data_IF_620582987588
#
_entry.id   IF_620582987588
#
_cell.length_a   1.000
_cell.length_b   1.000
_cell.length_c   1.000
_cell.angle_alpha   90.00
_cell.angle_beta   90.00
_cell.angle_gamma   90.00
#
_symmetry.space_group_name_H-M   'P 1'
#
loop_
_entity.id
_entity.type
_entity.pdbx_description
1 polymer ?
#
# COMPACT_ATOMS: atom_id res chain seq x y z
N UNK A 1 -10.73 5.33 -18.93
CA UNK A 1 -10.19 6.14 -17.89
C UNK A 1 -10.39 7.84 -17.95
N UNK A 2 -11.28 8.78 -17.18
CA UNK A 2 -11.01 10.17 -17.29
C UNK A 2 -9.98 10.40 -16.74
N UNK A 3 -9.46 11.79 -17.38
CA UNK A 3 -8.26 12.26 -17.10
C UNK A 3 -7.92 12.71 -15.40
N UNK A 4 -8.78 12.72 -14.74
CA UNK A 4 -8.55 13.05 -13.23
C UNK A 4 -8.80 11.24 -12.27
N UNK A 5 -8.99 10.32 -13.14
CA UNK A 5 -8.57 9.19 -12.43
C UNK A 5 -7.16 8.86 -12.39
N UNK A 6 -6.78 9.08 -13.41
CA UNK A 6 -5.25 8.94 -14.09
C UNK A 6 -4.27 10.01 -13.02
N UNK A 7 -4.50 10.93 -12.67
CA UNK A 7 -3.48 11.86 -11.97
C UNK A 7 -3.63 11.12 -9.98
N UNK A 8 -5.19 10.32 -10.08
CA UNK A 8 -5.23 10.05 -8.39
C UNK A 8 -4.36 9.06 -8.90
N UNK A 9 -4.43 8.06 -9.67
CA UNK A 9 -3.58 6.85 -10.07
C UNK A 9 -2.22 7.53 -10.28
N UNK A 10 -1.62 8.41 -10.65
CA UNK A 10 -0.33 8.54 -10.74
C UNK A 10 0.07 8.86 -9.17
N UNK A 11 -0.60 9.60 -8.67
CA UNK A 11 -0.48 10.30 -6.96
C UNK A 11 -0.32 8.97 -6.08
N UNK A 12 -1.30 8.25 -6.06
CA UNK A 12 -1.18 6.88 -5.04
C UNK A 12 -0.35 5.83 -5.49
N UNK A 13 0.76 5.57 -6.84
CA UNK A 13 1.47 4.56 -7.30
C UNK A 13 3.00 5.58 -6.88
N UNK A 14 2.88 6.38 -7.33
CA UNK A 14 4.46 7.32 -6.93
C UNK A 14 4.69 8.19 -5.42
N UNK A 15 3.58 7.96 -4.88
CA UNK A 15 3.66 8.15 -3.07
C UNK A 15 4.17 7.28 -2.53
N UNK A 16 3.46 5.92 -2.72
CA UNK A 16 4.40 4.30 -2.13
C UNK A 16 5.20 4.17 -2.81
N UNK A 17 5.92 4.53 -3.91
CA UNK A 17 7.13 4.50 -3.90
C UNK A 17 8.37 5.61 -4.12
N UNK A 18 8.01 6.75 -3.90
CA UNK A 18 8.86 7.77 -3.12
C UNK A 18 8.72 7.36 -1.88
N UNK A 19 8.04 7.36 -1.46
CA UNK A 19 7.78 6.96 0.06
C UNK A 19 8.57 5.98 1.04
N UNK A 20 8.66 4.46 -0.11
CA UNK A 20 9.73 3.70 0.07
C UNK A 20 11.36 3.68 -0.04
N UNK A 21 11.50 4.45 -1.57
CA UNK A 21 12.49 5.32 -1.56
C UNK A 21 13.22 6.19 -0.62
N UNK A 22 12.57 7.01 -0.11
CA UNK A 22 13.26 7.90 0.71
C UNK A 22 13.22 7.31 2.45
N UNK A 23 12.53 6.62 2.76
CA UNK A 23 13.68 5.88 4.22
C UNK A 23 13.86 5.17 3.60
N UNK A 24 14.27 3.95 2.98
CA UNK A 24 15.44 3.25 2.27
C UNK A 24 16.64 4.19 2.39
N UNK A 25 16.85 4.69 1.63
CA UNK A 25 18.19 6.34 1.41
C UNK A 25 17.99 7.06 3.00
N UNK A 26 17.54 6.90 4.26
CA UNK A 26 17.53 7.68 5.18
C UNK A 26 18.29 6.53 6.08
N UNK A 27 17.87 5.05 5.90
CA UNK A 27 18.27 4.14 6.49
C UNK A 27 19.52 3.47 6.12
N UNK A 28 19.76 3.96 4.93
CA UNK A 28 21.42 4.15 4.60
C UNK A 28 22.46 4.45 4.54
N UNK A 29 22.03 6.25 5.45
CA UNK A 29 22.40 7.27 5.47
C UNK A 29 23.34 7.00 6.82
N UNK A 30 22.83 6.40 7.86
CA UNK A 30 23.21 5.86 9.07
C UNK A 30 24.15 4.81 9.32
N UNK A 31 24.59 4.70 7.37
CA UNK A 31 26.24 3.58 7.41
C UNK A 31 25.74 2.08 7.31
N UNK A 32 24.00 2.09 7.75
CA UNK A 32 23.66 0.76 7.38
C UNK A 32 23.91 -0.32 6.51
N UNK A 33 24.47 -1.30 6.22
CA UNK A 33 24.37 -1.93 4.31
C UNK A 33 23.05 -2.81 4.06
N UNK A 34 22.81 -2.75 2.87
CA UNK A 34 21.92 -2.96 2.54
C UNK A 34 21.29 -4.57 3.10
N UNK A 35 22.36 -5.88 3.75
CA UNK A 35 22.59 -6.93 4.34
C UNK A 35 21.66 -6.79 5.87
N UNK A 36 22.55 -5.61 6.39
CA UNK A 36 21.76 -5.48 7.98
C UNK A 36 20.50 -4.74 7.88
N UNK A 37 19.88 -4.67 7.16
CA UNK A 37 18.32 -3.74 6.92
C UNK A 37 17.65 -5.26 6.97
N UNK A 38 18.26 -6.22 6.30
CA UNK A 38 17.42 -7.54 5.70
C UNK A 38 17.53 -8.59 6.97
N UNK A 39 16.44 -8.83 7.80
CA UNK A 39 15.17 -8.63 6.90
C UNK A 39 13.80 -7.87 7.49
N UNK A 40 13.96 -7.28 8.45
CA UNK A 40 13.48 -6.04 8.64
C UNK A 40 14.73 -4.75 9.13
N UNK A 41 13.94 -3.96 8.32
CA UNK A 41 12.73 -3.23 8.02
C UNK A 41 13.10 -3.57 6.12
N UNK A 42 14.18 -3.80 5.32
CA UNK A 42 13.89 -3.45 4.22
C UNK A 42 12.62 -4.06 3.53
N UNK A 43 12.61 -5.47 4.03
CA UNK A 43 11.13 -6.13 3.39
C UNK A 43 9.65 -5.59 3.60
N UNK A 44 9.31 -4.80 4.68
CA UNK A 44 8.47 -3.64 4.61
C UNK A 44 8.30 -2.63 3.75
N UNK A 45 9.57 -1.71 3.33
CA UNK A 45 9.59 -1.14 2.55
C UNK A 45 9.71 -1.15 0.77
N UNK A 46 10.17 -2.35 0.72
CA UNK A 46 9.87 -3.39 -0.11
C UNK A 46 8.82 -3.56 -0.91
N UNK A 47 7.99 -4.32 0.48
CA UNK A 47 6.33 -4.32 0.33
C UNK A 47 5.47 -3.00 0.04
N UNK A 48 5.70 -1.93 0.53
CA UNK A 48 5.03 -0.67 0.32
C UNK A 48 5.42 -0.06 -1.36
N UNK A 49 6.27 -0.23 -1.36
CA UNK A 49 6.86 -0.28 -3.32
C UNK A 49 5.83 -1.27 -4.22
N UNK A 50 6.00 -2.73 -4.03
CA UNK A 50 5.21 -3.34 -4.70
C UNK A 50 3.76 -2.77 -4.55
N UNK A 51 2.99 -2.61 -3.29
CA UNK A 51 1.87 -2.06 -3.34
C UNK A 51 1.23 -1.17 -4.31
N UNK A 52 2.59 -0.12 -4.45
CA UNK A 52 2.29 1.10 -5.42
C UNK A 52 2.24 0.73 -6.70
N UNK A 53 2.69 -0.23 -7.35
CA UNK A 53 3.10 -0.86 -8.46
C UNK A 53 1.71 -1.30 -8.65
N UNK A 54 1.26 -2.29 -8.01
CA UNK A 54 -0.09 -3.27 -8.26
C UNK A 54 -1.27 -2.50 -8.17
N UNK A 55 -1.34 -1.11 -7.19
CA UNK A 55 -1.84 0.02 -6.59
C UNK A 55 -2.47 0.12 -8.19
N UNK A 56 -1.28 1.18 -8.96
CA UNK A 56 -1.41 1.79 -10.16
C UNK A 56 -1.70 0.60 -11.40
N UNK A 57 -0.84 -0.39 -11.22
CA UNK A 57 -1.61 -1.17 -12.56
C UNK A 57 -3.18 -1.71 -12.16
N UNK A 58 -3.78 -1.75 -11.02
CA UNK A 58 -5.05 -2.22 -10.95
C UNK A 58 -5.51 -1.17 -11.47
N UNK A 59 -5.29 -0.28 -11.14
CA UNK A 59 -6.14 1.25 -11.90
C UNK A 59 -6.38 1.33 -12.78
N UNK A 60 -4.90 1.19 -13.59
CA UNK A 60 -4.80 1.16 -14.97
C UNK A 60 -5.50 0.00 -15.72
N UNK A 61 -5.44 -1.13 -15.39
CA UNK A 61 -6.22 -2.42 -15.88
C UNK A 61 -7.75 -2.54 -15.79
N UNK A 62 -8.29 -1.38 -14.66
CA UNK A 62 -9.45 -1.35 -13.81
C UNK A 62 -9.47 -3.07 -13.60
N UNK A 63 -8.94 -3.26 -12.89
CA UNK A 63 -9.05 -4.71 -11.82
C UNK A 63 -9.54 -4.32 -10.39
N UNK A 64 -11.09 -4.04 -10.33
CA UNK A 64 -11.23 -3.69 -9.00
C UNK A 64 -11.38 -4.62 -8.12
N UNK A 65 -11.24 -5.56 -7.82
CA UNK A 65 -11.00 -6.22 -6.85
C UNK A 65 -9.55 -6.26 -6.07
N UNK A 66 -8.59 -6.32 -6.82
CA UNK A 66 -6.88 -5.84 -6.87
C UNK A 66 -6.78 -4.34 -6.01
N UNK A 67 -7.51 -3.68 -6.76
CA UNK A 67 -7.57 -2.19 -5.82
C UNK A 67 -7.93 -2.36 -4.77
N UNK A 68 -8.79 -3.31 -4.19
CA UNK A 68 -9.51 -3.68 -3.13
C UNK A 68 -8.79 -4.20 -2.38
N UNK A 69 -7.92 -5.11 -2.42
CA UNK A 69 -6.74 -5.88 -1.79
C UNK A 69 -5.67 -5.01 -1.94
N UNK A 70 -5.70 -4.20 -2.37
CA UNK A 70 -3.94 -3.09 -2.11
C UNK A 70 -4.57 -2.17 -1.21
N UNK A 71 -5.88 -1.67 -1.44
CA UNK A 71 -6.28 -0.65 0.27
C UNK A 71 -6.42 -1.63 1.50
N UNK A 72 -6.61 -3.07 1.06
CA UNK A 72 -6.76 -3.36 2.25
C UNK A 72 -5.24 -4.01 2.99
N UNK A 73 -4.43 -4.10 2.19
CA UNK A 73 -2.74 -4.59 2.30
C UNK A 73 -2.17 -3.15 3.34
N UNK A 74 -2.30 -1.64 2.32
CA UNK A 74 -2.23 -0.68 2.77
C UNK A 74 -2.43 -0.14 4.50
N UNK A 75 -3.70 -0.30 4.81
CA UNK A 75 -4.39 0.16 6.01
C UNK A 75 -3.73 -0.58 6.87
N UNK A 76 -3.28 -1.92 7.34
CA UNK A 76 -2.35 -1.94 8.61
C UNK A 76 -1.22 -1.34 8.48
N UNK A 77 -0.61 -1.20 7.50
CA UNK A 77 0.63 -0.57 7.30
C UNK A 77 0.51 0.91 7.96
N UNK A 78 -0.81 1.23 7.64
CA UNK A 78 -0.91 3.05 8.08
C UNK A 78 -1.16 3.14 9.27
N UNK A 79 -2.04 2.04 10.09
CA UNK A 79 -2.13 1.74 11.63
C UNK A 79 -1.08 1.31 12.39
N UNK A 80 -0.38 0.48 12.20
CA UNK A 80 1.05 0.03 12.86
C UNK A 80 1.88 0.92 12.43
N UNK A 81 2.56 1.23 10.87
CA UNK A 81 3.25 2.55 10.80
C UNK A 81 3.04 3.65 11.25
N UNK A 82 1.54 3.65 12.04
CA UNK A 82 1.89 5.57 12.13
C UNK A 82 2.60 6.09 12.47
N UNK A 83 3.35 5.93 13.58
CA UNK A 83 4.56 6.40 14.23
C UNK A 83 5.91 6.69 13.14
N UNK A 84 5.60 6.40 12.34
CA UNK A 84 7.27 6.10 11.54
C UNK A 84 6.43 6.65 9.57
N UNK A 85 6.21 5.54 9.03
CA UNK A 85 5.54 5.93 7.61
C UNK A 85 4.52 6.01 6.97
N UNK A 86 3.66 5.07 7.95
CA UNK A 86 2.24 5.26 7.97
C UNK A 86 1.42 6.37 7.30
N UNK A 87 2.12 7.74 8.11
CA UNK A 87 1.00 8.84 7.51
C UNK A 87 1.19 8.95 6.66
N UNK A 88 3.02 9.34 5.86
CA UNK A 88 3.45 9.19 4.28
C UNK A 88 2.29 8.64 3.30
N UNK A 89 1.77 7.18 3.80
CA UNK A 89 0.89 6.54 3.02
C UNK A 89 -0.36 6.40 2.56
N UNK A 90 -0.69 7.49 3.57
CA UNK A 90 -2.59 8.29 3.88
C UNK A 90 -3.04 8.55 2.58
N UNK A 91 -2.08 9.29 1.95
CA UNK A 91 -2.40 9.64 0.29
C UNK A 91 -2.91 8.73 -0.62
N UNK A 92 -1.88 7.73 -0.65
CA UNK A 92 -1.67 6.00 -0.97
C UNK A 92 -3.05 6.05 -1.59
N UNK A 93 -3.39 5.28 0.01
CA UNK A 93 -4.85 4.38 0.60
C UNK A 93 -6.31 5.35 -0.10
N UNK A 94 -6.09 6.74 0.16
CA UNK A 94 -7.06 7.60 -0.48
C UNK A 94 -7.35 7.58 -1.63
N UNK A 95 -6.29 7.56 -2.48
CA UNK A 95 -6.38 7.48 -3.78
C UNK A 95 -6.68 6.44 -4.18
N UNK A 96 -6.42 5.14 -3.93
CA UNK A 96 -6.42 4.17 -4.31
C UNK A 96 -7.93 3.94 -3.90
N UNK A 97 -8.29 4.34 -2.21
CA UNK A 97 -9.45 3.89 -1.64
C UNK A 97 -10.91 4.42 -2.66
N UNK A 98 -10.39 5.93 -3.14
CA UNK A 98 -11.16 6.63 -3.57
C UNK A 98 -11.60 6.28 -5.24
N UNK A 99 -10.34 4.92 -5.81
CA UNK A 99 -10.47 5.14 -7.07
C UNK A 99 -11.38 3.65 -7.25
N UNK A 100 -11.25 2.72 -6.10
CA UNK A 100 -11.99 1.43 -5.31
C UNK A 100 -13.12 1.56 -5.81
N UNK A 101 -13.42 2.74 -5.04
CA UNK A 101 -14.95 3.29 -4.58
C UNK A 101 -15.84 3.87 -6.11
N UNK A 102 -15.19 4.32 -6.90
CA UNK A 102 -15.96 5.09 -8.12
C UNK A 102 -16.14 4.18 -9.03
N UNK A 103 -15.29 2.79 -9.23
CA UNK A 103 -15.16 1.97 -10.20
C UNK A 103 -15.76 1.17 -9.59
N UNK A 104 -16.08 1.06 -8.67
CA UNK A 104 -17.12 -0.50 -8.20
C UNK A 104 -18.29 -0.31 -8.12
N UNK A 105 -19.19 -1.29 -8.42
CA UNK A 105 -20.81 -0.61 -8.48
C UNK A 105 -21.47 -1.49 -6.97
N UNK A 106 -22.65 -1.25 -6.71
CA UNK A 106 -23.29 -1.36 -5.43
C UNK A 106 -23.21 -2.43 -5.40
N UNK A 107 -22.64 -3.95 -5.72
CA UNK A 107 -22.95 -5.26 -5.76
C UNK A 107 -21.44 -5.30 -5.39
N UNK A 108 -20.68 -5.00 -6.45
CA UNK A 108 -19.39 -5.71 -6.38
C UNK A 108 -18.45 -4.76 -4.98
N UNK A 109 -19.06 -3.38 -5.21
CA UNK A 109 -18.99 -2.95 -3.43
C UNK A 109 -18.52 -4.10 -2.26
N UNK A 110 -19.96 -4.44 -1.99
CA UNK A 110 -20.05 -5.44 -1.32
C UNK A 110 -19.39 -6.64 -1.07
N UNK A 111 -19.29 -7.13 -2.44
CA UNK A 111 -18.35 -8.58 -2.81
C UNK A 111 -17.17 -8.47 -2.50
N UNK A 112 -16.08 -7.19 -2.95
CA UNK A 112 -14.77 -6.67 -2.63
C UNK A 112 -14.45 -6.37 -1.39
N UNK A 113 -15.33 -5.51 -0.87
CA UNK A 113 -15.20 -5.56 0.83
C UNK A 113 -15.29 -6.34 1.28
N UNK A 114 -15.56 -7.74 1.14
CA UNK A 114 -14.64 -8.95 1.52
C UNK A 114 -13.20 -9.15 1.52
N UNK A 115 -12.69 -9.44 0.61
CA UNK A 115 -11.24 -8.93 0.03
C UNK A 115 -10.31 -7.99 0.57
N UNK A 116 -10.47 -6.41 0.81
CA UNK A 116 -10.22 -5.89 1.25
C UNK A 116 -9.98 -6.44 3.23
N UNK A 117 -11.30 -7.20 3.74
CA UNK A 117 -11.54 -7.66 4.97
C UNK A 117 -10.15 -8.56 5.17
N UNK A 118 -10.62 -9.68 4.10
CA UNK A 118 -9.44 -10.76 4.19
C UNK A 118 -7.98 -10.22 4.15
N UNK A 119 -7.46 -9.38 3.03
CA UNK A 119 -6.47 -8.78 2.74
C UNK A 119 -5.88 -7.70 4.02
N UNK A 120 -6.97 -7.00 4.59
CA UNK A 120 -6.44 -6.17 5.75
C UNK A 120 -5.87 -7.62 6.90
N UNK A 121 -6.78 -8.64 7.38
CA UNK A 121 -6.45 -9.25 8.35
C UNK A 121 -5.52 -9.92 8.02
N UNK A 122 -4.89 -10.49 6.83
CA UNK A 122 -4.09 -11.04 6.63
C UNK A 122 -2.70 -10.49 6.31
N UNK A 123 -2.54 -8.78 6.20
CA UNK A 123 -1.43 -8.35 6.17
C UNK A 123 -1.17 -7.65 7.63
N UNK A 124 -2.12 -7.65 8.16
CA UNK A 124 -2.12 -7.13 10.01
C UNK A 124 -1.24 -8.43 10.83
N UNK A 125 -2.36 -9.92 10.40
CA UNK A 125 -1.77 -10.78 11.15
C UNK A 125 0.02 -11.02 10.89
N UNK A 126 0.20 -11.28 9.60
CA UNK A 126 1.78 -10.93 8.89
C UNK A 126 2.79 -10.39 9.70
N UNK A 127 2.56 -8.92 10.05
CA UNK A 127 2.84 -8.00 11.01
C UNK A 127 3.16 -8.07 12.33
N UNK A 128 1.85 -8.45 12.75
CA UNK A 128 2.16 -8.92 14.65
C UNK A 128 2.89 -9.80 14.22
N UNK A 129 2.57 -11.05 13.72
CA UNK A 129 3.75 -12.29 13.77
C UNK A 129 5.08 -12.02 13.58
N UNK A 130 5.96 -10.91 12.99
CA UNK A 130 6.84 -10.47 12.45
C UNK A 130 7.19 -9.83 13.23
N UNK A 131 6.57 -9.03 14.11
CA UNK A 131 6.76 -8.44 15.68
C UNK A 131 6.93 -9.12 16.45
N UNK A 132 6.32 -9.94 16.96
CA UNK A 132 6.55 -10.80 18.15
C UNK A 132 7.66 -12.33 18.00
N UNK A 133 8.33 -12.22 16.30
CA UNK A 133 9.18 -13.79 16.41
C UNK A 133 10.58 -12.98 16.08
#
# INVERSE_FOLDING_TARGET
>A
MKKWNLFITIIGGLNCVIVSLLFYNFQLGDGQSFFSLFPLPGLYLFEIALLGVLGFYSAFRNKISLLWIVCGFLLPIIILGAWTVGLYLIPSFLAFGILAIIFSNKKERKQNFKLFIQAFISQFGLMILLIFT
#
